data_IF_083933564521
#
_entry.id   IF_083933564521
#
_cell.length_a   1.000
_cell.length_b   1.000
_cell.length_c   1.000
_cell.angle_alpha   90.00
_cell.angle_beta   90.00
_cell.angle_gamma   90.00
#
_symmetry.space_group_name_H-M   'P 1'
#
loop_
_entity.id
_entity.type
_entity.pdbx_description
1 polymer ?
#
# COMPACT_ATOMS: atom_id res chain seq x y z
N UNK A 1 19.58 15.41 -8.98
CA UNK A 1 19.05 13.92 -8.56
C UNK A 1 19.10 13.97 -6.79
N UNK A 2 19.54 14.73 -6.36
CA UNK A 2 18.84 15.27 -4.67
C UNK A 2 17.87 15.18 -4.85
N UNK A 3 16.72 15.92 -4.99
CA UNK A 3 15.07 16.00 -5.24
C UNK A 3 14.68 14.42 -5.20
N UNK A 4 14.94 13.61 -6.34
CA UNK A 4 14.56 12.33 -6.85
C UNK A 4 14.92 11.45 -5.37
N UNK A 5 16.17 11.42 -4.86
CA UNK A 5 16.14 10.36 -3.85
C UNK A 5 15.49 10.81 -2.52
N UNK A 6 15.52 12.13 -2.57
CA UNK A 6 14.34 12.47 -1.16
C UNK A 6 12.90 11.79 -1.80
N UNK A 7 12.54 12.22 -2.58
CA UNK A 7 10.95 11.62 -3.15
C UNK A 7 11.18 10.33 -2.65
N UNK A 8 12.10 8.80 -3.28
CA UNK A 8 12.16 7.81 -3.16
C UNK A 8 12.14 7.43 -1.68
N UNK A 9 13.67 8.25 -1.13
CA UNK A 9 13.57 7.92 0.03
C UNK A 9 12.19 7.96 1.01
N UNK A 10 11.75 9.15 1.19
CA UNK A 10 10.28 9.73 1.83
C UNK A 10 8.93 8.31 1.54
N UNK A 11 8.66 8.54 -0.01
CA UNK A 11 8.25 7.21 -0.75
C UNK A 11 8.49 5.99 0.11
N UNK A 12 9.77 5.11 0.37
CA UNK A 12 10.07 3.94 0.72
C UNK A 12 9.35 3.94 2.30
N UNK A 13 9.82 4.89 2.85
CA UNK A 13 9.49 5.06 4.38
C UNK A 13 7.84 5.21 4.01
N UNK A 14 6.95 5.42 3.78
CA UNK A 14 5.71 5.16 3.97
C UNK A 14 5.32 4.56 3.56
N UNK A 15 6.01 3.66 2.03
CA UNK A 15 5.43 2.54 1.52
C UNK A 15 5.41 1.29 2.17
N UNK A 16 6.87 1.33 3.22
CA UNK A 16 7.29 0.53 3.98
C UNK A 16 6.97 0.06 4.83
N UNK A 17 6.08 1.35 5.64
CA UNK A 17 4.93 1.30 6.71
C UNK A 17 3.61 0.85 6.30
N UNK A 18 3.33 1.11 5.47
CA UNK A 18 2.24 0.39 4.72
C UNK A 18 2.40 -1.20 4.05
N UNK A 19 2.83 -1.46 3.49
CA UNK A 19 3.27 -2.86 3.12
C UNK A 19 3.23 -3.65 4.53
N UNK A 20 4.42 -3.11 5.44
CA UNK A 20 4.45 -3.94 6.85
C UNK A 20 3.25 -4.33 7.65
N UNK A 21 2.51 -2.99 7.65
CA UNK A 21 1.11 -3.18 8.07
C UNK A 21 0.56 -4.30 7.00
N UNK A 22 0.30 -4.18 6.18
CA UNK A 22 -0.31 -4.75 4.98
C UNK A 22 -0.25 -6.55 5.00
N UNK A 23 1.46 -6.76 4.59
CA UNK A 23 1.84 -8.09 5.37
C UNK A 23 1.21 -8.44 6.69
N UNK A 24 1.47 -8.19 7.50
CA UNK A 24 1.06 -8.67 8.90
C UNK A 24 -0.46 -8.96 9.29
N UNK A 25 -1.11 -7.81 8.08
CA UNK A 25 -2.95 -8.23 8.63
C UNK A 25 -3.33 -9.34 7.61
N UNK A 26 -2.20 -9.47 6.34
CA UNK A 26 -2.62 -10.69 5.28
C UNK A 26 -2.19 -11.85 5.61
N UNK A 27 -1.11 -11.79 6.58
CA UNK A 27 -0.39 -13.45 6.37
C UNK A 27 -0.89 -13.88 8.01
N UNK A 28 -0.80 -13.13 9.03
CA UNK A 28 -1.23 -13.19 10.37
C UNK A 28 -2.60 -12.64 10.44
N UNK A 29 -3.58 -11.69 10.90
CA UNK A 29 -4.53 -11.32 10.91
C UNK A 29 -5.78 -11.90 9.95
N UNK A 30 -5.32 -12.55 8.88
CA UNK A 30 -6.34 -12.72 7.92
C UNK A 30 -6.96 -14.03 8.51
N UNK A 31 -5.54 -15.34 8.34
CA UNK A 31 -6.27 -16.31 9.13
C UNK A 31 -6.52 -16.71 10.51
N UNK A 32 -6.35 -15.76 11.47
CA UNK A 32 -6.75 -15.40 12.64
C UNK A 32 -8.07 -14.94 12.37
N UNK A 33 -8.52 -13.76 11.92
CA UNK A 33 -9.83 -13.58 11.69
C UNK A 33 -10.80 -14.76 11.05
N UNK A 34 -10.30 -15.50 10.33
CA UNK A 34 -10.88 -16.86 9.86
C UNK A 34 -11.28 -17.69 10.55
N UNK A 35 -10.52 -18.13 11.94
CA UNK A 35 -10.93 -18.82 12.94
C UNK A 35 -11.79 -18.38 14.19
N UNK A 36 -11.59 -16.83 14.68
CA UNK A 36 -12.61 -15.83 15.18
C UNK A 36 -13.65 -15.70 14.86
N UNK A 37 -13.83 -15.81 13.32
CA UNK A 37 -14.98 -14.99 13.21
C UNK A 37 -15.10 -13.52 12.67
N UNK A 38 -16.26 -13.64 11.53
CA UNK A 38 -16.83 -12.50 10.91
C UNK A 38 -16.92 -11.40 11.60
N UNK A 39 -17.66 -11.69 13.11
CA UNK A 39 -18.46 -10.38 13.94
C UNK A 39 -16.82 -9.97 14.72
N UNK A 40 -15.97 -11.05 15.09
CA UNK A 40 -14.72 -10.58 15.97
C UNK A 40 -14.17 -9.41 14.94
N UNK A 41 -13.64 -10.08 13.52
CA UNK A 41 -13.41 -9.22 12.71
C UNK A 41 -13.83 -7.92 12.31
N UNK A 42 -15.27 -7.82 12.59
CA UNK A 42 -15.63 -6.86 11.79
C UNK A 42 -15.99 -5.55 13.23
N UNK A 43 -16.02 -6.05 14.54
CA UNK A 43 -15.63 -5.10 16.14
C UNK A 43 -14.08 -4.83 15.68
N UNK A 44 -13.06 -5.65 15.63
CA UNK A 44 -12.05 -4.95 15.48
C UNK A 44 -11.73 -4.04 14.40
N UNK A 45 -12.26 -3.86 13.54
CA UNK A 45 -12.16 -3.24 11.92
C UNK A 45 -13.23 -1.96 12.28
N UNK A 46 -14.18 -2.08 12.99
CA UNK A 46 -14.41 -0.67 13.36
C UNK A 46 -13.61 0.17 14.11
N UNK A 47 -13.36 -0.80 15.14
CA UNK A 47 -12.31 0.32 16.38
C UNK A 47 -11.19 0.54 15.39
N UNK A 48 -10.66 -0.13 15.29
CA UNK A 48 -9.20 -0.02 14.29
C UNK A 48 -8.91 0.77 13.26
N UNK A 49 -9.50 -0.02 12.21
CA UNK A 49 -9.79 0.77 10.68
C UNK A 49 -10.28 1.41 10.67
N UNK A 50 -11.64 1.82 11.06
CA UNK A 50 -12.81 2.83 10.99
C UNK A 50 -12.21 3.92 12.13
N UNK A 51 -12.10 3.55 13.21
CA UNK A 51 -10.86 4.34 13.98
C UNK A 51 -10.22 5.05 13.91
N UNK A 52 -9.02 4.76 14.74
CA UNK A 52 -7.62 5.18 14.18
C UNK A 52 -6.78 4.77 12.66
N UNK A 53 -7.32 4.17 12.18
CA UNK A 53 -7.15 3.38 10.82
C UNK A 53 -7.45 4.27 9.54
N UNK A 54 -8.61 4.87 9.79
CA UNK A 54 -9.38 5.85 9.24
C UNK A 54 -8.44 6.79 8.34
N UNK A 55 -7.80 7.65 9.46
CA UNK A 55 -6.54 8.57 8.72
C UNK A 55 -5.32 8.01 8.26
N UNK A 56 -4.95 7.03 9.23
CA UNK A 56 -3.40 6.71 8.96
C UNK A 56 -3.05 6.05 7.84
N UNK A 57 -3.93 4.84 7.51
CA UNK A 57 -3.75 4.21 6.09
C UNK A 57 -3.90 4.92 4.87
N UNK A 58 -5.13 5.39 4.87
CA UNK A 58 -5.04 6.41 3.36
C UNK A 58 -3.78 7.81 3.50
N UNK A 59 -3.49 8.58 4.38
CA UNK A 59 -2.14 9.02 4.62
C UNK A 59 -1.23 8.81 3.67
N UNK A 60 -0.87 7.35 4.54
CA UNK A 60 0.39 6.33 4.23
C UNK A 60 0.14 5.58 2.71
N UNK A 61 -1.20 5.27 1.78
CA UNK A 61 -1.57 5.14 0.82
C UNK A 61 -1.04 6.08 -0.12
N UNK A 62 -2.03 7.12 -0.05
CA UNK A 62 -2.06 8.25 -0.91
C UNK A 62 -0.51 8.63 -0.94
N UNK A 63 -0.28 9.08 0.56
CA UNK A 63 0.91 10.43 0.25
C UNK A 63 2.20 9.58 -0.47
N UNK A 64 2.66 8.17 -0.03
CA UNK A 64 3.25 7.20 -0.53
C UNK A 64 3.38 7.24 -2.29
N UNK A 65 2.35 7.35 -2.99
CA UNK A 65 1.61 6.94 -4.03
C UNK A 65 2.32 8.41 -4.72
N UNK A 66 2.25 9.75 -4.24
CA UNK A 66 2.31 10.41 -4.33
C UNK A 66 3.97 10.91 -4.80
N UNK A 67 4.33 10.70 -3.66
CA UNK A 67 5.85 10.89 -3.21
C UNK A 67 6.62 10.04 -4.35
N UNK A 68 6.04 8.60 -4.98
CA UNK A 68 6.57 7.96 -5.91
C UNK A 68 6.24 8.82 -7.26
N UNK A 69 4.86 9.02 -7.78
CA UNK A 69 4.91 9.59 -8.61
C UNK A 69 5.73 11.11 -9.01
N UNK A 70 5.85 12.02 -7.59
CA UNK A 70 6.60 13.19 -7.81
C UNK A 70 8.22 12.22 -7.91
N UNK A 71 8.52 11.63 -7.57
CA UNK A 71 10.07 10.69 -7.80
C UNK A 71 9.93 10.60 -9.28
N UNK A 72 9.17 9.65 -10.28
CA UNK A 72 8.95 9.75 -11.20
C UNK A 72 9.07 10.92 -12.24
N UNK A 73 8.11 11.82 -12.08
CA UNK A 73 8.04 12.89 -12.89
C UNK A 73 9.34 13.82 -12.78
N UNK A 74 9.74 13.99 -11.52
CA UNK A 74 11.19 14.77 -11.37
C UNK A 74 12.43 14.14 -11.94
N UNK A 75 12.15 12.53 -12.34
CA UNK A 75 13.54 11.73 -12.72
C UNK A 75 13.61 12.01 -14.29
N UNK A 76 12.10 11.86 -14.52
CA UNK A 76 11.86 11.96 -16.03
C UNK A 76 12.48 13.72 -16.92
N UNK A 77 11.62 14.48 -15.88
CA UNK A 77 12.47 16.33 -15.95
C UNK A 77 13.85 16.43 -16.17
N UNK A 78 14.69 15.68 -15.34
CA UNK A 78 16.08 15.36 -15.13
C UNK A 78 16.65 14.77 -16.39
N UNK A 79 16.11 14.38 -17.25
CA UNK A 79 16.63 13.08 -18.47
C UNK A 79 17.36 12.71 -18.14
N UNK A 80 17.21 12.12 -17.03
CA UNK A 80 18.29 10.84 -16.97
C UNK A 80 17.92 9.38 -17.45
N UNK A 81 18.34 9.20 -18.30
CA UNK A 81 17.40 8.33 -19.28
C UNK A 81 18.26 7.02 -18.98
N UNK A 82 18.78 6.96 -17.82
CA UNK A 82 19.94 5.17 -17.64
C UNK A 82 18.66 4.67 -16.79
N UNK A 83 18.55 3.45 -17.85
CA UNK A 83 17.75 2.40 -17.65
C UNK A 83 17.59 1.66 -16.82
N UNK A 84 19.01 1.42 -16.04
CA UNK A 84 19.20 0.88 -14.67
C UNK A 84 18.61 1.25 -13.52
N UNK A 85 18.46 3.11 -13.39
CA UNK A 85 17.78 3.41 -12.45
C UNK A 85 15.81 3.68 -12.73
N UNK A 86 15.70 4.05 -14.03
CA UNK A 86 14.55 4.35 -14.48
C UNK A 86 13.57 3.35 -14.23
N UNK A 87 13.67 2.01 -14.69
CA UNK A 87 13.18 0.83 -13.95
C UNK A 87 12.27 0.34 -12.60
N UNK A 88 13.51 0.62 -11.86
CA UNK A 88 12.66 0.62 -10.78
C UNK A 88 12.13 1.66 -10.06
N UNK A 89 12.27 3.02 -10.75
CA UNK A 89 11.96 4.08 -10.33
C UNK A 89 10.29 4.34 -10.89
N UNK A 90 10.50 3.77 -12.14
CA UNK A 90 8.60 3.69 -12.59
C UNK A 90 7.85 2.05 -12.51
N UNK A 91 8.58 1.46 -12.01
CA UNK A 91 7.87 0.28 -11.66
C UNK A 91 7.36 0.62 -10.30
N UNK A 92 8.06 1.42 -8.95
CA UNK A 92 7.53 2.04 -8.06
C UNK A 92 6.06 2.95 -8.10
N UNK A 93 6.33 3.66 -8.70
CA UNK A 93 5.24 4.36 -8.76
C UNK A 93 3.99 3.55 -10.13
N UNK A 94 3.82 2.92 -10.57
CA UNK A 94 3.17 2.41 -11.39
C UNK A 94 2.54 1.48 -10.79
N UNK A 95 3.52 0.75 -9.76
CA UNK A 95 3.25 -0.47 -8.52
C UNK A 95 2.05 0.35 -7.42
N UNK A 96 2.54 1.61 -7.12
CA UNK A 96 1.69 2.41 -5.90
C UNK A 96 0.41 2.60 -6.34
N UNK A 97 0.69 3.45 -7.64
CA UNK A 97 -0.82 3.61 -8.35
C UNK A 97 -1.99 2.26 -8.65
N UNK A 98 -1.34 1.16 -8.66
CA UNK A 98 -1.92 0.05 -9.07
C UNK A 98 -2.53 -0.38 -7.63
N UNK A 99 -1.80 -0.73 -6.81
CA UNK A 99 -2.01 -0.49 -5.11
C UNK A 99 -3.23 0.02 -4.55
N UNK A 100 -2.91 1.54 -5.29
CA UNK A 100 -3.80 2.58 -4.81
C UNK A 100 -5.38 2.18 -5.51
N UNK A 101 -5.20 1.69 -6.97
CA UNK A 101 -6.68 1.36 -7.51
C UNK A 101 -7.13 0.29 -6.87
N UNK A 102 -6.71 -0.43 -6.53
CA UNK A 102 -7.42 -1.88 -5.68
C UNK A 102 -7.67 -1.60 -4.57
N UNK A 103 -7.42 -0.20 -3.61
CA UNK A 103 -8.10 0.16 -2.61
C UNK A 103 -9.07 0.83 -3.02
N UNK A 104 -9.52 1.55 -3.93
CA UNK A 104 -10.87 1.55 -4.54
C UNK A 104 -11.86 0.30 -4.60
N UNK A 105 -11.51 -0.79 -4.80
CA UNK A 105 -12.39 -2.52 -4.55
C UNK A 105 -12.59 -2.48 -3.19
N UNK A 106 -11.46 -2.82 -2.53
CA UNK A 106 -11.53 -2.80 -1.27
C UNK A 106 -12.24 -2.02 -0.08
N UNK A 107 -12.01 -0.33 -0.07
CA UNK A 107 -12.24 0.26 0.50
C UNK A 107 -13.88 0.18 1.01
N UNK A 108 -14.79 0.02 0.18
CA UNK A 108 -16.25 -0.17 0.11
C UNK A 108 -16.41 -1.23 1.00
N UNK A 109 -15.87 -2.74 0.82
CA UNK A 109 -16.07 -3.25 2.12
C UNK A 109 -16.00 -3.13 3.23
N UNK A 110 -14.76 -2.48 3.67
CA UNK A 110 -14.83 -1.97 5.16
C UNK A 110 -15.07 -1.00 5.52
N UNK A 111 -15.49 0.06 4.57
CA UNK A 111 -16.50 1.28 5.09
C UNK A 111 -17.66 0.90 5.27
N UNK A 112 -18.51 -0.38 4.82
CA UNK A 112 -19.71 -0.46 4.90
C UNK A 112 -20.24 -1.52 6.00
N UNK A 113 -19.01 -1.65 6.87
CA UNK A 113 -19.14 -2.19 8.09
C UNK A 113 -19.62 -1.10 9.06
N UNK A 114 -19.87 0.29 8.59
CA UNK A 114 -20.49 1.27 9.51
C UNK A 114 -22.13 1.27 9.52
N UNK A 115 -22.73 0.27 8.68
CA UNK A 115 -23.92 0.46 8.85
C UNK A 115 -24.54 -1.19 8.68
N UNK A 116 -23.45 -2.33 8.79
CA UNK A 116 -23.59 -3.64 9.03
C UNK A 116 -23.56 -3.81 10.08
N UNK A 117 -24.95 -4.05 10.46
CA UNK A 117 -25.49 -4.26 12.47
C UNK A 117 -24.42 -5.81 12.79
N UNK A 118 -24.28 -6.13 14.14
CA UNK A 118 -23.52 -7.61 14.33
C UNK A 118 -24.32 -8.68 14.45
N UNK A 119 -25.69 -8.48 14.09
CA UNK A 119 -26.76 -9.93 13.65
C UNK A 119 -26.67 -10.31 12.38
N UNK A 120 -25.93 -9.26 11.58
CA UNK A 120 -26.12 -9.32 9.89
C UNK A 120 -24.79 -10.05 9.37
N UNK A 121 -24.83 -11.83 9.80
CA UNK A 121 -23.72 -12.13 9.88
C UNK A 121 -23.61 -12.64 8.16
N UNK A 122 -24.40 -13.04 7.56
CA UNK A 122 -24.45 -12.89 5.91
C UNK A 122 -23.75 -11.65 4.89
N UNK A 123 -24.21 -10.39 5.61
CA UNK A 123 -23.54 -9.09 4.89
C UNK A 123 -22.28 -8.95 5.87
N UNK A 124 -21.87 -9.24 6.88
CA UNK A 124 -20.14 -9.72 6.96
C UNK A 124 -19.58 -10.49 6.54
N UNK A 125 -20.32 -11.64 6.31
CA UNK A 125 -19.39 -12.38 5.40
C UNK A 125 -18.76 -12.08 4.26
N UNK A 126 -20.18 -11.40 3.41
CA UNK A 126 -19.80 -10.47 2.75
C UNK A 126 -18.71 -9.49 2.05
N UNK A 127 -18.52 -8.56 3.66
CA UNK A 127 -17.10 -7.91 3.80
C UNK A 127 -16.19 -8.55 3.90
N UNK A 128 -16.25 -9.58 4.77
CA UNK A 128 -14.87 -9.93 4.93
C UNK A 128 -14.10 -10.54 3.55
N UNK A 129 -15.17 -11.39 2.98
CA UNK A 129 -14.64 -11.88 1.59
C UNK A 129 -14.14 -10.72 0.70
N UNK A 130 -15.19 -10.07 0.19
CA UNK A 130 -14.41 -9.04 -0.83
C UNK A 130 -13.02 -8.39 -0.15
N UNK A 131 -13.37 -7.93 0.91
CA UNK A 131 -12.41 -6.86 1.62
C UNK A 131 -10.60 -7.97 1.93
N UNK A 132 -11.05 -9.27 1.37
CA UNK A 132 -9.88 -10.30 2.16
C UNK A 132 -9.42 -10.26 0.54
N UNK A 133 -10.26 -10.61 -0.63
CA UNK A 133 -9.85 -10.74 -2.17
C UNK A 133 -9.11 -9.60 -2.53
N UNK A 134 -9.77 -8.60 -2.42
CA UNK A 134 -9.06 -7.12 -2.93
C UNK A 134 -7.92 -6.64 -2.28
N UNK A 135 -8.14 -6.81 -0.70
CA UNK A 135 -7.16 -6.15 -0.08
C UNK A 135 -5.78 -7.26 0.11
N UNK A 136 -5.98 -8.68 -0.06
CA UNK A 136 -4.47 -9.41 -1.05
C UNK A 136 -3.88 -9.10 -2.03
N UNK A 137 -4.92 -8.69 -2.74
CA UNK A 137 -3.97 -8.04 -4.20
C UNK A 137 -3.58 -7.03 -3.93
N UNK A 138 -4.03 -5.93 -3.39
CA UNK A 138 -3.67 -4.87 -3.20
C UNK A 138 -1.96 -4.76 -2.03
N UNK A 139 -2.11 -5.98 -0.82
CA UNK A 139 -1.02 -6.33 -0.32
C UNK A 139 0.43 -6.64 -1.02
N UNK A 140 -0.26 -7.25 -2.08
CA UNK A 140 0.87 -7.79 -3.05
C UNK A 140 1.99 -6.62 -3.87
N UNK A 141 0.61 -5.36 -4.50
CA UNK A 141 0.89 -4.54 -5.39
C UNK A 141 1.73 -3.35 -4.32
N UNK A 142 1.34 -3.27 -3.13
CA UNK A 142 2.07 -2.04 -2.47
C UNK A 142 3.33 -2.90 -1.55
N UNK A 143 3.21 -4.14 -1.41
CA UNK A 143 4.56 -4.57 -0.92
C UNK A 143 5.56 -4.25 -2.39
N UNK A 144 5.55 -4.81 -3.56
CA UNK A 144 6.42 -4.91 -4.82
C UNK A 144 6.53 -3.22 -5.08
N UNK A 145 5.37 -2.33 -4.84
CA UNK A 145 6.01 -0.80 -4.60
C UNK A 145 7.15 -0.28 -3.60
N UNK A 146 6.64 -0.98 -2.46
CA UNK A 146 7.94 -0.47 -1.35
C UNK A 146 9.35 -1.21 -2.09
N UNK A 147 9.44 -2.54 -2.50
CA UNK A 147 10.66 -2.83 -3.18
C UNK A 147 11.15 -2.22 -4.15
N UNK A 148 10.50 -1.89 -4.97
CA UNK A 148 11.10 -1.44 -6.05
C UNK A 148 11.51 0.12 -5.56
N UNK A 149 11.14 0.79 -4.31
CA UNK A 149 11.98 2.26 -4.04
C UNK A 149 12.87 1.77 -3.47
N UNK A 150 12.85 1.00 -2.39
CA UNK A 150 14.22 0.30 -2.05
C UNK A 150 15.28 0.24 -3.17
N UNK A 151 14.86 -0.77 -4.67
CA UNK A 151 15.56 -1.05 -5.47
C UNK A 151 16.44 -0.02 -6.67
N UNK A 152 15.59 1.20 -6.50
CA UNK A 152 15.54 2.66 -6.76
C UNK A 152 16.28 2.98 -6.28
N UNK A 153 16.62 3.48 -4.97
CA UNK A 153 17.82 3.63 -3.91
C UNK A 153 19.24 3.02 -4.16
N UNK A 154 18.70 1.70 -4.24
CA UNK A 154 20.07 1.05 -4.42
C UNK A 154 20.87 0.97 -5.63
N UNK A 155 20.09 1.18 -6.60
CA UNK A 155 20.00 1.56 -7.85
C UNK A 155 20.58 3.07 -8.58
N UNK A 156 20.50 3.76 -7.87
CA UNK A 156 21.16 5.08 -7.71
C UNK A 156 22.54 5.52 -6.90
N UNK A 157 22.19 4.74 -5.29
CA UNK A 157 23.67 4.55 -4.44
C UNK A 157 24.60 3.83 -6.02
N UNK A 158 24.69 2.81 -6.31
CA UNK A 158 25.38 1.97 -7.08
C UNK A 158 25.61 2.98 -8.18
N UNK A 159 24.96 3.69 -9.09
CA UNK A 159 25.77 4.56 -10.01
C UNK A 159 26.42 5.82 -9.91
N UNK A 160 26.25 6.46 -8.69
CA UNK A 160 26.77 7.52 -7.91
C UNK A 160 28.12 6.76 -7.81
N UNK A 161 28.88 5.46 -7.86
CA UNK A 161 30.13 5.05 -7.22
C UNK A 161 30.51 4.28 -8.07
N UNK A 162 29.78 4.58 -9.33
CA UNK A 162 30.77 4.13 -10.81
C UNK A 162 31.58 5.14 -11.27
N UNK A 163 31.13 6.60 -10.77
CA UNK A 163 31.55 7.71 -11.54
C UNK A 163 32.55 8.81 -10.80
#
# INVERSE_FOLDING_TARGET
MQLVVIFIFSATLANGLLAGGDVDRWLVGMPAWQSVGVLGWAKYSRLADLGNGFVLYPLLAIGGTLLSLAAAATFIRQAKHERFVAIPVYAAAALAVAGLLMTVKAAPFMLSLRHIGNEEVALLKHAFNGFKLWGGVRTVLQTLAFAANLWSLAAIAKHQSAD
#
